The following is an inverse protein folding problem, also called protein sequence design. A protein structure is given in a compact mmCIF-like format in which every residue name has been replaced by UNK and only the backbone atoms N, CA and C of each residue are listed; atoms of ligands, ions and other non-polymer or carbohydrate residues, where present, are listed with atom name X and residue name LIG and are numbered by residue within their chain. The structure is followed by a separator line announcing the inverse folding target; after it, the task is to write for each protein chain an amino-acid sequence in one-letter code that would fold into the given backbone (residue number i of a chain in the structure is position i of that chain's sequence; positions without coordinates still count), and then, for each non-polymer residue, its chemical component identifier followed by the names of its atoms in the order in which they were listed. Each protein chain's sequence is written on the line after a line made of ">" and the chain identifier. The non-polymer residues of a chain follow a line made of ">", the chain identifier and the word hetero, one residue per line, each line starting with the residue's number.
data_IF_716134886408
#
_entry.id   IF_716134886408
#
_cell.length_a   1.000
_cell.length_b   1.000
_cell.length_c   1.000
_cell.angle_alpha   90.00
_cell.angle_beta   90.00
_cell.angle_gamma   90.00
#
_symmetry.space_group_name_H-M   'P 1'
#
loop_
_entity.id
_entity.type
_entity.pdbx_description
1 polymer ?
#
# COMPACT_ATOMS: atom_id res chain seq x y z
N UNK A 1 -11.12 -49.08 36.65
CA UNK A 1 -10.18 -47.89 35.73
C UNK A 1 -11.31 -47.00 35.81
N UNK A 2 -11.07 -45.76 36.49
CA UNK A 2 -12.00 -44.15 36.68
C UNK A 2 -10.62 -43.42 35.72
N UNK A 3 -11.09 -42.97 34.80
CA UNK A 3 -10.15 -42.54 33.86
C UNK A 3 -10.09 -41.19 34.47
N UNK A 4 -9.17 -40.06 35.24
CA UNK A 4 -9.36 -38.72 35.05
C UNK A 4 -9.27 -38.07 34.26
N UNK A 5 -10.76 -36.84 34.37
CA UNK A 5 -11.21 -35.77 33.61
C UNK A 5 -9.97 -34.82 34.11
N UNK A 6 -8.90 -34.80 32.91
CA UNK A 6 -7.82 -33.45 32.91
C UNK A 6 -9.04 -32.56 32.68
N UNK A 7 -8.89 -31.39 33.84
CA UNK A 7 -9.46 -30.33 33.79
C UNK A 7 -8.41 -29.31 32.66
N UNK A 8 -8.76 -28.86 31.70
CA UNK A 8 -8.10 -27.78 30.79
C UNK A 8 -8.01 -26.51 31.25
N UNK A 9 -7.27 -25.55 31.76
CA UNK A 9 -7.15 -24.31 32.17
C UNK A 9 -7.40 -23.50 31.52
N UNK A 10 -9.09 -22.68 31.79
CA UNK A 10 -9.45 -21.78 31.12
C UNK A 10 -8.30 -20.87 30.77
N UNK A 11 -7.70 -20.87 29.57
CA UNK A 11 -6.82 -19.54 29.02
C UNK A 11 -6.94 -17.94 29.24
N UNK A 12 -7.59 -17.94 30.04
CA UNK A 12 -8.03 -16.31 30.58
C UNK A 12 -7.19 -15.81 31.42
N UNK A 13 -5.94 -15.03 30.92
CA UNK A 13 -5.07 -14.12 31.49
C UNK A 13 -5.60 -13.18 32.90
N UNK A 14 -5.11 -13.86 33.98
CA UNK A 14 -5.70 -12.89 35.13
C UNK A 14 -5.04 -11.61 35.34
N UNK A 15 -4.66 -11.11 34.36
CA UNK A 15 -3.05 -10.13 35.41
C UNK A 15 -4.05 -8.59 34.94
N UNK A 16 -5.42 -8.19 34.51
CA UNK A 16 -6.11 -7.29 34.29
C UNK A 16 -7.22 -7.21 34.77
N UNK A 17 -7.72 -6.43 35.72
CA UNK A 17 -8.92 -6.54 36.66
C UNK A 17 -9.60 -5.42 36.01
N UNK A 18 -11.05 -6.08 35.48
CA UNK A 18 -12.25 -5.24 34.44
C UNK A 18 -13.01 -4.81 35.58
N UNK A 19 -12.83 -3.47 36.02
CA UNK A 19 -13.07 -3.02 36.43
C UNK A 19 -14.77 -1.87 36.37
N UNK A 20 -14.59 -1.70 35.67
CA UNK A 20 -15.90 -1.15 34.30
C UNK A 20 -16.57 -1.49 33.15
N UNK A 21 -16.75 -2.22 32.59
CA UNK A 21 -16.47 -1.83 31.09
C UNK A 21 -17.94 -1.10 30.84
N UNK A 22 -18.09 -0.38 29.91
CA UNK A 22 -19.22 0.49 29.42
C UNK A 22 -19.68 -0.59 27.74
N UNK A 23 -20.32 -0.85 27.80
CA UNK A 23 -21.24 -1.04 26.47
C UNK A 23 -21.53 -0.28 25.98
N UNK A 24 -21.38 0.92 24.87
CA UNK A 24 -22.06 1.24 24.36
C UNK A 24 -22.47 1.61 23.10
N UNK A 25 -24.27 1.51 22.35
CA UNK A 25 -24.85 1.23 21.05
C UNK A 25 -25.02 2.47 20.61
N UNK A 26 -24.65 2.29 19.34
CA UNK A 26 -25.11 3.72 18.62
C UNK A 26 -25.97 3.15 17.52
N UNK A 27 -27.30 3.19 17.84
CA UNK A 27 -28.35 2.97 16.99
C UNK A 27 -28.63 3.66 15.64
N UNK A 28 -27.76 4.66 15.20
CA UNK A 28 -28.41 5.08 14.19
C UNK A 28 -27.45 4.85 13.16
N UNK A 29 -27.81 4.02 12.33
CA UNK A 29 -25.95 3.33 11.45
C UNK A 29 -25.55 4.44 10.78
N UNK A 30 -25.87 5.57 10.79
CA UNK A 30 -25.09 6.56 9.95
C UNK A 30 -24.22 7.32 10.69
N UNK A 31 -24.49 7.20 11.78
CA UNK A 31 -23.81 7.74 13.75
C UNK A 31 -22.50 6.79 13.80
N UNK A 32 -22.57 5.44 13.25
CA UNK A 32 -21.92 4.13 13.14
C UNK A 32 -20.77 4.48 12.05
N UNK A 33 -21.27 4.61 11.22
CA UNK A 33 -20.38 5.19 9.95
C UNK A 33 -19.78 5.86 10.22
N UNK A 34 -19.89 7.22 10.99
CA UNK A 34 -18.95 8.44 11.11
C UNK A 34 -18.32 8.07 11.83
N UNK A 35 -18.61 7.38 13.12
CA UNK A 35 -17.92 6.87 14.07
C UNK A 35 -16.44 6.32 13.62
N UNK A 36 -16.78 5.33 12.86
CA UNK A 36 -15.67 4.20 12.06
C UNK A 36 -14.71 5.15 11.42
N UNK A 37 -15.68 6.07 10.44
CA UNK A 37 -14.73 7.00 9.34
C UNK A 37 -13.57 7.77 10.64
N UNK A 38 -14.03 8.67 11.94
CA UNK A 38 -13.28 9.08 12.34
C UNK A 38 -12.08 8.23 12.93
N UNK A 39 -12.56 7.34 13.47
CA UNK A 39 -11.33 6.06 14.32
C UNK A 39 -10.26 5.89 13.02
N UNK A 40 -10.60 5.64 11.47
CA UNK A 40 -9.99 5.12 10.50
C UNK A 40 -8.48 6.75 10.65
N UNK A 41 -9.24 7.69 10.66
CA UNK A 41 -8.86 9.14 10.54
C UNK A 41 -7.42 9.30 11.84
N UNK A 42 -7.97 8.88 13.18
CA UNK A 42 -7.21 9.11 14.08
C UNK A 42 -6.05 8.61 14.45
N UNK A 43 -5.99 7.06 13.47
CA UNK A 43 -4.61 6.37 13.25
C UNK A 43 -4.96 5.79 14.93
N UNK A 44 -5.70 5.54 15.31
CA UNK A 44 -5.71 5.17 16.68
C UNK A 44 -5.38 3.74 16.54
N UNK A 45 -4.58 2.69 17.80
CA UNK A 45 -4.69 1.38 17.64
C UNK A 45 -5.81 0.72 18.10
N UNK A 46 -6.69 1.08 19.17
CA UNK A 46 -8.07 0.39 18.66
C UNK A 46 -9.09 1.47 19.15
N UNK A 47 -10.38 0.70 18.58
CA UNK A 47 -11.51 1.81 18.57
C UNK A 47 -11.75 2.27 19.88
N UNK A 48 -10.93 1.79 20.99
CA UNK A 48 -11.60 1.55 22.59
C UNK A 48 -10.57 2.95 22.52
N UNK A 49 -9.15 3.02 22.52
CA UNK A 49 -8.53 4.19 22.32
C UNK A 49 -8.95 5.34 21.93
N UNK A 50 -9.78 5.20 20.76
CA UNK A 50 -10.20 6.66 20.14
C UNK A 50 -11.38 7.12 20.77
N UNK A 51 -12.18 5.83 21.46
CA UNK A 51 -13.29 6.64 22.10
C UNK A 51 -13.11 6.85 23.37
N UNK A 52 -11.93 6.27 23.78
CA UNK A 52 -11.29 6.88 25.08
C UNK A 52 -10.56 8.39 24.81
N UNK A 53 -10.13 8.57 24.50
CA UNK A 53 -9.46 10.29 23.97
C UNK A 53 -10.57 10.96 23.35
N UNK A 54 -11.50 10.39 22.55
CA UNK A 54 -12.89 11.66 22.31
C UNK A 54 -13.67 11.59 23.61
N UNK A 55 -13.78 11.14 24.12
CA UNK A 55 -14.96 11.07 25.79
C UNK A 55 -13.69 11.61 26.71
N UNK A 56 -12.49 12.26 26.51
CA UNK A 56 -11.41 12.51 27.66
C UNK A 56 -11.60 13.89 27.23
N UNK A 57 -12.04 13.94 25.97
CA UNK A 57 -10.94 15.32 24.92
C UNK A 57 -9.70 15.33 25.06
N UNK A 58 -9.06 14.49 24.72
CA UNK A 58 -7.64 14.45 24.53
C UNK A 58 -7.53 14.95 23.21
N UNK A 59 -6.37 15.67 23.40
CA UNK A 59 -5.82 16.29 21.50
C UNK A 59 -5.10 15.24 20.85
N UNK A 60 -6.19 15.14 19.24
CA UNK A 60 -5.69 14.27 18.25
C UNK A 60 -5.25 14.77 17.04
N UNK A 61 -4.18 14.38 16.25
CA UNK A 61 -3.80 14.43 14.75
C UNK A 61 -4.86 14.11 14.47
N UNK A 62 -5.72 14.57 13.17
CA UNK A 62 -6.90 13.88 12.19
C UNK A 62 -5.65 13.98 10.85
N UNK A 63 -5.27 12.80 10.53
CA UNK A 63 -4.44 12.80 9.22
C UNK A 63 -5.53 12.82 8.38
N UNK A 64 -6.07 13.73 7.27
CA UNK A 64 -6.71 14.02 6.09
C UNK A 64 -5.77 13.66 5.00
N UNK A 65 -5.91 12.05 3.93
CA UNK A 65 -5.28 11.69 3.35
C UNK A 65 -6.24 12.47 2.12
N UNK A 66 -5.14 13.34 1.37
CA UNK A 66 -6.03 13.48 0.16
C UNK A 66 -5.49 12.51 -1.17
N UNK A 67 -7.20 11.89 -1.24
CA UNK A 67 -6.76 10.86 -1.97
C UNK A 67 -7.09 11.45 -3.60
N UNK A 68 -6.88 12.73 -4.22
CA UNK A 68 -6.60 13.47 -5.14
C UNK A 68 -5.59 12.88 -6.24
N UNK A 69 -4.48 12.62 -5.29
CA UNK A 69 -2.92 11.85 -5.76
C UNK A 69 -3.34 10.36 -6.14
N UNK A 70 -3.92 9.48 -5.28
CA UNK A 70 -4.17 8.44 -5.28
C UNK A 70 -3.77 7.68 -6.88
N UNK A 71 -4.88 8.28 -7.53
CA UNK A 71 -4.80 7.61 -8.81
C UNK A 71 -3.62 8.18 -9.78
N UNK A 72 -3.27 8.73 -9.44
CA UNK A 72 -1.71 9.56 -10.13
C UNK A 72 -0.90 8.58 -9.83
N UNK A 73 -0.15 8.58 -8.31
CA UNK A 73 0.23 7.54 -8.20
C UNK A 73 0.37 6.33 -8.23
N UNK A 74 -1.08 5.53 -8.71
CA UNK A 74 -1.24 4.52 -8.82
C UNK A 74 -0.31 4.00 -10.51
N UNK A 75 -0.93 4.72 -10.97
CA UNK A 75 -0.63 4.94 -12.61
C UNK A 75 0.96 4.99 -12.35
N UNK A 76 1.68 5.80 -12.00
CA UNK A 76 3.22 6.05 -11.82
C UNK A 76 3.53 4.88 -11.37
N UNK A 77 2.72 3.67 -10.22
CA UNK A 77 3.66 2.84 -9.86
C UNK A 77 3.22 1.66 -11.27
N UNK A 78 2.46 1.66 -11.81
CA UNK A 78 2.82 0.92 -13.00
C UNK A 78 3.44 0.91 -13.92
N UNK A 79 4.31 2.35 -14.39
CA UNK A 79 5.03 2.83 -14.82
C UNK A 79 6.59 1.74 -15.05
N UNK A 80 6.43 2.15 -13.53
CA UNK A 80 7.78 1.40 -12.48
C UNK A 80 7.87 0.27 -12.69
N UNK A 81 7.13 -0.02 -12.55
CA UNK A 81 6.92 -2.13 -12.70
C UNK A 81 6.79 -2.13 -13.88
N UNK A 82 6.24 -1.84 -14.97
CA UNK A 82 6.78 -2.35 -16.57
C UNK A 82 8.06 -2.13 -16.51
N UNK A 83 8.94 -0.51 -15.82
CA UNK A 83 10.30 -0.76 -17.03
C UNK A 83 10.91 -1.35 -15.95
N UNK A 84 10.98 -2.15 -14.53
CA UNK A 84 11.80 -2.87 -14.30
C UNK A 84 11.67 -4.34 -15.20
N UNK A 85 10.51 -4.37 -15.52
CA UNK A 85 10.64 -5.96 -16.57
C UNK A 85 11.49 -5.57 -17.69
N UNK A 86 11.19 -4.58 -18.41
CA UNK A 86 12.44 -4.25 -19.30
C UNK A 86 13.66 -4.35 -19.01
N UNK A 87 14.63 -3.24 -18.12
CA UNK A 87 15.47 -3.23 -17.44
C UNK A 87 16.39 -4.73 -16.89
N UNK A 88 15.41 -5.65 -16.56
CA UNK A 88 16.13 -7.10 -16.34
C UNK A 88 15.93 -7.67 -17.65
N UNK A 89 15.00 -7.57 -18.51
CA UNK A 89 15.37 -8.29 -20.17
C UNK A 89 16.67 -7.92 -20.56
N UNK A 90 16.61 -5.90 -20.33
CA UNK A 90 17.46 -5.38 -20.96
C UNK A 90 19.37 -5.49 -20.37
N UNK A 91 19.41 -6.03 -18.99
CA UNK A 91 20.18 -6.53 -18.50
C UNK A 91 21.07 -7.73 -19.54
N UNK A 92 19.85 -8.60 -19.26
CA UNK A 92 20.10 -10.35 -19.56
C UNK A 92 20.73 -10.00 -20.94
N UNK A 93 19.78 -9.37 -22.12
CA UNK A 93 20.49 -9.19 -23.34
C UNK A 93 21.34 -8.85 -23.48
N UNK A 94 22.16 -7.76 -22.84
CA UNK A 94 23.59 -7.02 -23.13
C UNK A 94 24.73 -8.21 -22.17
N UNK A 95 24.41 -8.86 -21.53
CA UNK A 95 25.14 -10.13 -20.65
C UNK A 95 25.44 -11.26 -21.90
N UNK A 96 24.24 -11.36 -22.41
CA UNK A 96 24.10 -12.44 -23.90
C UNK A 96 25.27 -12.04 -24.61
N UNK A 97 24.98 -10.77 -25.08
CA UNK A 97 25.83 -10.00 -26.11
C UNK A 97 27.04 -9.96 -25.58
N UNK A 98 27.77 -9.74 -24.48
CA UNK A 98 28.80 -9.90 -23.87
C UNK A 98 29.53 -11.53 -24.30
N UNK A 99 28.95 -12.54 -23.81
CA UNK A 99 29.20 -13.49 -23.89
C UNK A 99 29.55 -14.81 -24.91
N UNK A 100 28.29 -13.99 -26.13
CA UNK A 100 28.67 -14.93 -27.30
C UNK A 100 29.69 -14.34 -28.62
N UNK A 101 30.11 -15.18 -29.61
CA UNK A 101 30.93 -14.72 -30.03
C UNK A 101 30.61 -15.17 -31.76
N UNK A 102 29.05 -15.39 -31.82
CA UNK A 102 28.61 -15.39 -33.22
C UNK A 102 27.87 -13.52 -33.81
N UNK A 103 28.34 -13.64 -34.77
CA UNK A 103 27.98 -12.30 -35.50
C UNK A 103 26.22 -11.56 -35.55
N UNK A 104 25.48 -13.37 -36.48
CA UNK A 104 24.26 -12.82 -35.90
C UNK A 104 23.76 -13.13 -34.91
N UNK A 105 23.28 -13.31 -33.48
CA UNK A 105 23.59 -13.69 -32.64
C UNK A 105 23.61 -12.33 -32.04
N UNK A 106 25.18 -11.39 -32.05
CA UNK A 106 25.11 -10.36 -31.59
C UNK A 106 24.11 -8.97 -32.46
N UNK A 107 23.89 -9.19 -33.59
CA UNK A 107 23.28 -8.48 -34.58
C UNK A 107 21.27 -8.45 -33.99
N UNK A 108 20.94 -9.70 -33.66
CA UNK A 108 19.48 -9.98 -33.15
C UNK A 108 19.86 -9.07 -31.55
N UNK A 109 20.60 -9.34 -30.77
CA UNK A 109 20.93 -9.01 -29.57
C UNK A 109 20.42 -6.92 -29.86
N UNK A 110 21.70 -6.61 -30.49
CA UNK A 110 21.37 -5.37 -30.68
C UNK A 110 20.09 -4.39 -30.87
N UNK A 111 19.11 -5.35 -32.06
CA UNK A 111 17.98 -4.99 -32.39
C UNK A 111 17.21 -5.08 -31.30
N UNK A 112 17.19 -5.72 -30.43
CA UNK A 112 16.53 -6.43 -29.06
C UNK A 112 17.16 -4.99 -27.99
N UNK A 113 18.08 -5.03 -27.78
CA UNK A 113 18.37 -3.55 -27.06
C UNK A 113 17.87 -2.29 -27.49
N UNK A 114 18.07 -1.89 -28.72
CA UNK A 114 17.51 -0.89 -29.60
C UNK A 114 15.36 -1.04 -28.96
N UNK A 115 15.00 -2.10 -29.50
CA UNK A 115 13.51 -2.17 -28.90
C UNK A 115 13.07 -2.08 -27.63
N UNK A 116 13.54 -2.57 -26.70
CA UNK A 116 13.92 -2.08 -24.93
C UNK A 116 14.53 -0.71 -24.87
N UNK A 117 15.35 -0.27 -25.53
CA UNK A 117 15.25 1.32 -25.21
C UNK A 117 14.35 2.32 -26.07
N UNK A 118 13.65 1.94 -26.86
CA UNK A 118 12.23 2.63 -27.49
C UNK A 118 11.45 3.02 -26.46
N UNK A 119 11.36 1.55 -26.34
CA UNK A 119 9.92 1.24 -25.08
C UNK A 119 10.35 1.81 -23.98
N UNK A 120 11.36 2.31 -23.14
CA UNK A 120 11.89 2.95 -21.94
C UNK A 120 11.66 4.15 -22.21
N UNK A 121 12.14 5.07 -23.22
CA UNK A 121 11.55 6.29 -24.04
C UNK A 121 10.33 6.36 -23.85
N UNK A 122 9.66 5.75 -24.33
CA UNK A 122 8.38 5.59 -24.41
C UNK A 122 7.04 5.67 -22.82
N UNK A 123 7.97 4.95 -22.01
CA UNK A 123 7.08 4.79 -20.39
C UNK A 123 7.78 6.13 -20.05
N UNK A 124 9.01 6.77 -19.83
CA UNK A 124 9.25 8.12 -19.71
C UNK A 124 8.36 8.94 -20.22
N UNK A 125 8.07 9.32 -21.10
CA UNK A 125 7.52 10.45 -21.85
C UNK A 125 6.08 9.96 -21.34
N UNK A 126 5.77 8.66 -20.95
CA UNK A 126 4.25 8.86 -20.70
C UNK A 126 4.23 9.05 -19.03
N UNK A 127 4.97 8.65 -18.31
CA UNK A 127 5.38 9.22 -16.99
C UNK A 127 5.40 11.02 -16.93
N UNK A 128 5.91 11.87 -17.58
CA UNK A 128 6.20 12.80 -17.70
C UNK A 128 5.05 13.94 -18.00
N UNK A 129 3.87 13.17 -19.12
CA UNK A 129 2.73 13.38 -19.22
C UNK A 129 1.72 13.46 -18.14
N UNK A 130 2.01 12.72 -17.27
CA UNK A 130 1.34 11.81 -16.54
C UNK A 130 1.27 13.17 -15.24
N UNK A 131 2.67 13.21 -14.46
CA UNK A 131 3.11 14.12 -13.84
C UNK A 131 2.93 15.53 -14.29
N UNK A 132 2.90 15.68 -15.17
CA UNK A 132 2.48 16.99 -15.94
C UNK A 132 0.68 17.63 -15.95
N UNK A 133 0.14 16.50 -16.21
CA UNK A 133 -1.29 16.59 -15.77
C UNK A 133 -1.77 16.45 -14.60
N UNK A 134 -1.53 15.98 -13.70
CA UNK A 134 -1.38 15.96 -12.21
C UNK A 134 -1.32 17.56 -11.54
N UNK A 135 -0.25 18.49 -11.97
CA UNK A 135 0.51 19.31 -11.61
C UNK A 135 -0.77 20.54 -12.33
N UNK A 136 -0.98 20.32 -13.49
CA UNK A 136 -2.23 21.43 -13.88
C UNK A 136 -3.71 21.16 -13.39
N UNK A 137 -4.00 20.27 -12.63
CA UNK A 137 -5.06 19.97 -12.12
C UNK A 137 -5.08 20.34 -10.49
N UNK A 138 -3.87 20.64 -9.85
CA UNK A 138 -3.50 21.02 -8.78
C UNK A 138 -3.61 22.81 -8.94
N UNK A 139 -2.89 23.43 -10.16
CA UNK A 139 -2.73 24.88 -10.40
C UNK A 139 -4.49 25.27 -10.48
N UNK A 140 -5.71 24.64 -10.95
CA UNK A 140 -6.61 25.38 -11.33
C UNK A 140 -7.64 25.23 -9.86
#
# INVERSE_FOLDING_TARGET
>A
MEKQKQNKADGRCATCPRWDRWHIRIPNPKDQQKLIELYRRSGAKTKSDFLRARLLDESFKVIIEDESAEPCLRELGNIITKLRIISVSYNEAVKTLNSYHTVSTAQRMIRQLETYSEAIIRLQVQAIQLTMAFDNRESK
#
